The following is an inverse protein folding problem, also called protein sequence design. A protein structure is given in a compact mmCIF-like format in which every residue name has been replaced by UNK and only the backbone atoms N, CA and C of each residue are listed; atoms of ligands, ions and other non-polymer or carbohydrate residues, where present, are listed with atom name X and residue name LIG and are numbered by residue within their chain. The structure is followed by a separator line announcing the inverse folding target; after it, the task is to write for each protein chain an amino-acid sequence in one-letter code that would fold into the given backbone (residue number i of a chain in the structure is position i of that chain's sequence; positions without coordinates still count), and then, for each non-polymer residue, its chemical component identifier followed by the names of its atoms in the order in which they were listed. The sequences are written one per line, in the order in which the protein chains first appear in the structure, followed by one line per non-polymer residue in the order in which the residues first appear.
data_IF_518868869753
#
_entry.id   IF_518868869753
#
_cell.length_a   1.000
_cell.length_b   1.000
_cell.length_c   1.000
_cell.angle_alpha   90.00
_cell.angle_beta   90.00
_cell.angle_gamma   90.00
#
_symmetry.space_group_name_H-M   'P 1'
#
loop_
_entity.id
_entity.type
_entity.pdbx_description
1 polymer ?
#
# COMPACT_ATOMS: atom_id res chain seq x y z
N UNK A 1 -9.12 20.41 -13.98
CA UNK A 1 -7.46 20.25 -13.06
C UNK A 1 -7.47 21.62 -12.44
N UNK A 2 -7.20 22.43 -11.15
CA UNK A 2 -7.34 23.71 -10.79
C UNK A 2 -6.21 24.39 -11.14
N UNK A 3 -6.24 25.19 -12.17
CA UNK A 3 -5.33 25.99 -13.10
C UNK A 3 -4.54 27.11 -11.59
N UNK A 4 -5.42 27.52 -11.33
CA UNK A 4 -4.95 28.60 -10.40
C UNK A 4 -4.16 28.00 -9.11
N UNK A 5 -4.37 26.53 -8.78
CA UNK A 5 -3.55 25.72 -7.91
C UNK A 5 -1.96 25.66 -8.18
N UNK A 6 -2.15 25.54 -9.72
CA UNK A 6 -0.76 25.15 -10.44
C UNK A 6 -0.09 26.70 -10.65
N UNK A 7 -0.49 27.50 -11.00
CA UNK A 7 -0.06 28.65 -11.21
C UNK A 7 0.38 29.00 -10.07
N UNK A 8 -0.09 28.72 -8.77
CA UNK A 8 0.14 29.07 -7.26
C UNK A 8 1.70 28.72 -6.95
N UNK A 9 1.74 27.18 -7.52
CA UNK A 9 2.68 26.32 -7.29
C UNK A 9 4.07 27.10 -7.97
N UNK A 10 3.79 27.11 -9.04
CA UNK A 10 5.26 27.63 -10.05
C UNK A 10 5.54 29.14 -9.80
N UNK A 11 4.35 29.73 -9.08
CA UNK A 11 4.81 31.27 -8.43
C UNK A 11 5.63 31.25 -7.45
N UNK A 12 5.57 29.87 -6.57
CA UNK A 12 5.79 29.84 -5.10
C UNK A 12 7.67 28.81 -5.40
N UNK A 13 7.64 28.45 -6.47
CA UNK A 13 9.16 27.95 -6.85
C UNK A 13 9.82 28.72 -7.20
N UNK A 14 9.03 29.82 -8.16
CA UNK A 14 10.24 31.17 -8.94
C UNK A 14 10.35 31.65 -7.37
N UNK A 15 9.08 32.23 -7.18
CA UNK A 15 9.78 33.31 -5.70
C UNK A 15 10.92 32.47 -4.74
N UNK A 16 10.90 31.06 -4.34
CA UNK A 16 11.38 30.78 -3.82
C UNK A 16 13.03 30.61 -4.47
N UNK A 17 13.34 30.67 -5.90
CA UNK A 17 14.67 30.85 -6.75
C UNK A 17 14.81 29.07 -6.66
N UNK A 18 13.90 28.52 -7.00
CA UNK A 18 13.77 26.73 -7.44
C UNK A 18 13.89 26.72 -8.75
N UNK A 19 12.90 27.52 -9.16
CA UNK A 19 13.20 27.80 -10.27
C UNK A 19 13.73 29.07 -11.43
N UNK A 20 14.45 28.72 -12.49
CA UNK A 20 14.67 30.03 -13.07
C UNK A 20 13.56 30.62 -13.40
N UNK A 21 13.58 32.30 -14.10
CA UNK A 21 13.06 32.78 -14.89
C UNK A 21 11.81 32.11 -16.37
N UNK A 22 13.04 31.91 -16.98
CA UNK A 22 13.15 30.72 -18.33
C UNK A 22 12.22 29.81 -18.43
N UNK A 23 12.54 28.97 -17.31
CA UNK A 23 11.74 27.91 -16.69
C UNK A 23 10.40 27.97 -16.53
N UNK A 24 10.44 29.21 -15.53
CA UNK A 24 8.66 29.83 -14.96
C UNK A 24 8.19 30.05 -16.27
N UNK A 25 8.48 30.97 -17.14
CA UNK A 25 7.92 31.44 -18.60
C UNK A 25 7.58 29.63 -19.35
N UNK A 26 8.74 29.25 -19.01
CA UNK A 26 8.17 27.75 -20.24
C UNK A 26 7.06 27.12 -19.63
N UNK A 27 6.79 26.97 -18.24
CA UNK A 27 5.83 26.32 -17.64
C UNK A 27 4.34 27.20 -17.74
N UNK A 28 4.94 28.22 -17.57
CA UNK A 28 3.35 29.25 -17.89
C UNK A 28 3.00 29.14 -19.19
N UNK A 29 3.83 29.48 -20.26
CA UNK A 29 3.09 29.49 -22.01
C UNK A 29 2.34 27.47 -21.86
N UNK A 30 3.21 26.90 -21.66
CA UNK A 30 2.39 24.94 -20.98
C UNK A 30 0.86 24.88 -20.99
N UNK A 31 0.85 25.58 -19.78
CA UNK A 31 -0.50 26.04 -18.76
C UNK A 31 -1.29 26.93 -19.91
N UNK A 32 -1.13 27.83 -20.35
CA UNK A 32 -1.91 28.67 -21.17
C UNK A 32 -2.19 27.23 -22.75
N UNK A 33 -1.19 26.73 -23.08
CA UNK A 33 -1.64 26.21 -24.34
C UNK A 33 -2.81 24.81 -23.85
N UNK A 34 -2.90 24.05 -22.88
CA UNK A 34 -3.42 23.23 -21.93
C UNK A 34 -4.89 23.91 -22.08
N UNK A 35 -4.74 25.32 -21.23
CA UNK A 35 -5.98 25.87 -21.08
C UNK A 35 -6.70 26.44 -22.09
N UNK A 36 -6.15 26.69 -23.46
CA UNK A 36 -6.99 27.23 -24.94
C UNK A 36 -7.79 26.27 -25.55
N UNK A 37 -7.61 25.08 -25.60
CA UNK A 37 -8.27 23.51 -25.84
C UNK A 37 -7.69 23.07 -27.47
N UNK A 38 -6.10 23.77 -27.29
CA UNK A 38 -5.51 23.38 -29.20
C UNK A 38 -5.36 21.95 -28.68
N UNK A 39 -6.63 21.34 -29.82
CA UNK A 39 -6.22 20.07 -29.80
C UNK A 39 -5.01 19.33 -30.87
N UNK A 40 -4.17 19.30 -30.00
CA UNK A 40 -2.81 19.21 -30.70
C UNK A 40 -2.02 18.06 -29.78
N UNK A 41 -1.97 16.40 -30.69
CA UNK A 41 -1.03 15.25 -29.95
C UNK A 41 -1.58 15.04 -28.77
N UNK A 42 -3.26 13.88 -28.69
CA UNK A 42 -3.15 13.26 -27.66
C UNK A 42 -1.74 12.41 -27.09
N UNK A 43 -1.14 12.66 -25.50
CA UNK A 43 -0.09 12.24 -25.66
C UNK A 43 0.01 10.85 -24.88
N UNK A 44 0.15 10.05 -25.52
CA UNK A 44 -0.17 7.97 -25.04
C UNK A 44 -0.68 8.79 -23.53
N UNK A 45 -2.17 7.80 -23.35
CA UNK A 45 -1.70 8.01 -21.56
C UNK A 45 -0.90 7.34 -20.91
N UNK A 46 -1.24 7.69 -19.86
CA UNK A 46 -0.27 6.74 -18.79
C UNK A 46 -0.56 5.51 -18.77
N UNK A 47 0.09 3.99 -19.32
CA UNK A 47 -0.28 2.84 -18.91
C UNK A 47 0.19 2.28 -17.72
N UNK A 48 -0.62 1.72 -16.49
CA UNK A 48 -0.13 1.16 -15.61
C UNK A 48 -1.24 0.06 -15.23
N UNK A 49 -0.68 -1.19 -15.04
CA UNK A 49 -1.43 -2.64 -14.42
C UNK A 49 -2.90 -3.29 -15.54
N UNK A 50 -2.16 -2.95 -16.90
CA UNK A 50 -3.34 -2.95 -18.21
C UNK A 50 -4.38 -2.31 -18.01
N UNK A 51 -4.44 -0.47 -17.04
CA UNK A 51 -5.30 0.08 -17.51
C UNK A 51 -4.84 1.36 -17.89
N UNK A 52 -5.04 2.05 -19.22
CA UNK A 52 -4.67 3.63 -19.38
C UNK A 52 -5.48 4.89 -18.84
N UNK A 53 -4.71 5.48 -17.82
CA UNK A 53 -4.53 6.68 -17.17
C UNK A 53 -4.58 7.53 -18.14
N UNK A 54 -5.34 8.76 -17.75
CA UNK A 54 -4.61 10.30 -18.99
C UNK A 54 -3.37 11.09 -17.38
N UNK A 55 -2.89 11.01 -16.90
CA UNK A 55 -1.94 11.14 -16.43
C UNK A 55 -1.17 9.73 -15.80
N UNK A 56 0.16 10.38 -15.23
CA UNK A 56 0.55 9.19 -14.30
C UNK A 56 0.55 10.06 -12.42
N UNK A 57 -0.46 10.73 -12.30
CA UNK A 57 -0.65 11.41 -11.45
C UNK A 57 -2.71 10.43 -11.17
N UNK A 58 -3.33 10.62 -12.62
CA UNK A 58 -4.13 9.93 -12.19
C UNK A 58 -4.14 8.30 -11.67
N UNK A 59 -3.23 7.84 -12.30
CA UNK A 59 -2.56 6.34 -12.13
C UNK A 59 -2.18 5.82 -10.53
N UNK A 60 -1.45 7.12 -10.49
CA UNK A 60 -0.93 7.35 -8.68
C UNK A 60 -2.50 7.25 -8.10
N UNK A 61 -3.10 8.30 -7.87
CA UNK A 61 -4.48 8.18 -7.22
C UNK A 61 -4.65 7.11 -7.09
N UNK A 62 -5.40 6.84 -8.48
CA UNK A 62 -6.25 5.65 -8.15
C UNK A 62 -5.52 4.27 -7.31
N UNK A 63 -4.41 4.05 -7.83
CA UNK A 63 -3.50 2.60 -7.56
C UNK A 63 -3.34 3.07 -5.49
N UNK A 64 -2.89 4.31 -5.27
CA UNK A 64 -3.10 4.51 -3.77
C UNK A 64 -4.37 4.34 -2.98
N UNK A 65 -5.80 4.75 -3.33
CA UNK A 65 -6.48 4.76 -3.39
C UNK A 65 -7.10 3.28 -2.75
N UNK A 66 -6.70 2.37 -3.63
CA UNK A 66 -7.03 1.17 -3.67
C UNK A 66 -6.00 0.41 -2.90
N UNK A 67 -4.66 0.80 -2.61
CA UNK A 67 -3.44 0.59 -1.73
C UNK A 67 -4.14 0.68 -0.15
N UNK A 68 -4.40 2.08 0.37
CA UNK A 68 -4.81 2.47 1.44
C UNK A 68 -5.89 1.94 1.57
N UNK A 69 -7.12 1.37 0.91
CA UNK A 69 -8.09 0.31 1.46
C UNK A 69 -7.54 -0.52 2.01
N UNK A 70 -5.91 -1.59 1.26
CA UNK A 70 -6.12 -2.69 2.10
C UNK A 70 -5.28 -2.42 3.17
N UNK A 71 -4.40 -1.63 3.47
CA UNK A 71 -3.66 -1.15 4.28
C UNK A 71 -4.33 -0.90 5.85
N UNK A 72 -5.75 0.24 5.44
CA UNK A 72 -7.01 -0.11 6.84
C UNK A 72 -7.49 -1.02 7.08
N UNK A 73 -7.42 -1.91 5.64
CA UNK A 73 -8.48 -3.39 6.59
C UNK A 73 -7.24 -4.33 7.13
N UNK A 74 -6.02 -4.58 6.61
CA UNK A 74 -5.12 -5.12 7.15
C UNK A 74 -4.64 -4.47 8.34
N UNK A 75 -4.52 -3.38 8.22
CA UNK A 75 -4.34 -2.58 9.85
C UNK A 75 -5.33 -3.23 10.92
N UNK A 76 -6.73 -3.25 11.04
CA UNK A 76 -7.29 -3.47 11.73
C UNK A 76 -7.82 -4.63 11.81
N UNK A 77 -7.58 -5.30 11.21
CA UNK A 77 -7.73 -7.08 11.18
C UNK A 77 -6.46 -7.82 12.10
N UNK A 78 -5.37 -7.42 11.89
CA UNK A 78 -3.97 -7.98 12.57
C UNK A 78 -4.33 -7.43 13.98
N UNK A 79 -4.74 -6.09 14.39
CA UNK A 79 -4.63 -5.63 15.67
C UNK A 79 -6.16 -6.54 16.39
N UNK A 80 -7.11 -6.46 15.84
CA UNK A 80 -8.40 -6.96 16.13
C UNK A 80 -7.56 -8.56 16.89
N UNK A 81 -7.00 -9.58 15.83
CA UNK A 81 -6.40 -10.57 16.22
C UNK A 81 -5.20 -10.28 17.28
N UNK A 82 -4.52 -9.53 17.19
CA UNK A 82 -3.45 -9.71 18.15
C UNK A 82 -4.06 -9.60 19.85
N UNK A 83 -5.32 -8.75 19.66
CA UNK A 83 -6.32 -8.24 21.08
C UNK A 83 -6.50 -9.84 21.66
N UNK A 84 -6.75 -10.80 20.95
CA UNK A 84 -7.57 -12.01 20.83
C UNK A 84 -6.53 -13.71 20.82
N UNK A 85 -5.35 -12.83 20.59
CA UNK A 85 -4.10 -13.85 20.14
C UNK A 85 -3.52 -14.92 21.51
N UNK A 86 -3.49 -15.58 21.95
CA UNK A 86 -2.95 -16.70 22.93
C UNK A 86 -1.78 -16.80 22.68
N UNK A 87 -1.23 -16.67 21.46
CA UNK A 87 0.66 -17.39 21.17
C UNK A 87 1.72 -16.06 21.36
N UNK A 88 2.16 -16.04 22.86
CA UNK A 88 2.95 -15.27 22.93
C UNK A 88 3.84 -14.17 21.75
N UNK A 89 4.81 -15.39 20.97
CA UNK A 89 5.48 -15.27 19.87
C UNK A 89 4.88 -14.72 18.41
N UNK A 90 3.85 -14.56 18.72
CA UNK A 90 2.82 -14.55 17.21
C UNK A 90 2.02 -12.92 17.47
N UNK A 91 1.27 -12.83 19.07
CA UNK A 91 1.18 -11.70 18.89
C UNK A 91 2.24 -10.31 19.11
N UNK A 92 3.09 -10.56 19.38
CA UNK A 92 4.02 -9.35 19.08
C UNK A 92 4.48 -8.98 17.96
N UNK A 93 3.93 -10.05 16.67
CA UNK A 93 4.63 -9.97 15.28
C UNK A 93 3.49 -9.10 14.67
N UNK A 94 1.93 -9.64 15.40
CA UNK A 94 0.80 -9.36 14.81
C UNK A 94 0.51 -7.55 15.18
N UNK A 95 1.01 -7.66 16.46
CA UNK A 95 1.00 -5.92 16.56
C UNK A 95 2.07 -4.89 15.77
N UNK A 96 2.96 -5.18 15.50
CA UNK A 96 3.82 -4.92 14.71
C UNK A 96 3.76 -4.53 13.10
N UNK A 97 2.56 -6.13 12.72
CA UNK A 97 2.20 -5.85 11.09
C UNK A 97 1.27 -4.56 11.38
N UNK A 98 0.23 -4.78 12.01
CA UNK A 98 -0.72 -3.52 12.33
C UNK A 98 -0.52 -2.23 12.57
N UNK A 99 0.80 -2.04 13.28
CA UNK A 99 1.25 -0.48 12.98
C UNK A 99 2.07 -0.20 11.80
N UNK A 100 2.93 -1.21 11.21
CA UNK A 100 3.24 -0.91 10.18
C UNK A 100 1.87 -0.65 8.98
N UNK A 101 1.03 -1.55 8.41
CA UNK A 101 0.26 -1.39 7.82
C UNK A 101 -0.69 0.58 8.02
N UNK A 102 -0.80 0.67 9.48
CA UNK A 102 -1.43 2.12 10.20
C UNK A 102 -0.63 2.91 9.07
N UNK A 103 0.61 2.77 9.60
CA UNK A 103 1.92 3.47 8.87
C UNK A 103 1.66 4.24 6.84
N UNK A 104 1.61 2.89 6.73
CA UNK A 104 1.66 2.89 5.00
C UNK A 104 0.57 3.13 4.51
N UNK A 105 -0.96 3.18 5.74
CA UNK A 105 -2.07 3.99 4.94
C UNK A 105 -1.62 5.38 5.46
N UNK A 106 -1.15 6.40 6.50
CA UNK A 106 -0.78 7.51 6.41
C UNK A 106 0.10 8.30 5.42
N UNK A 107 0.60 6.99 5.31
CA UNK A 107 2.08 7.48 4.05
C UNK A 107 1.39 7.70 2.57
N UNK A 108 1.08 7.10 2.54
CA UNK A 108 -0.42 7.26 1.19
C UNK A 108 -0.96 8.10 0.92
N UNK A 109 -1.86 8.55 2.34
CA UNK A 109 -2.75 9.66 2.33
C UNK A 109 -1.82 11.12 1.88
N UNK A 110 -0.89 11.35 3.42
CA UNK A 110 0.26 12.02 2.64
C UNK A 110 0.60 12.39 1.14
N UNK A 111 1.37 11.42 0.82
CA UNK A 111 1.60 11.27 -0.34
C UNK A 111 0.54 12.07 -1.66
N UNK A 112 -0.61 11.29 -1.27
CA UNK A 112 -2.25 11.72 -1.96
C UNK A 112 -2.39 13.17 -1.91
N UNK A 113 -2.15 13.96 -0.81
CA UNK A 113 -2.93 15.35 -0.57
C UNK A 113 -1.26 16.13 -1.22
N UNK A 114 0.17 15.65 -0.92
CA UNK A 114 0.89 16.15 -1.58
C UNK A 114 0.98 16.10 -3.15
N UNK A 115 0.11 15.22 -4.20
CA UNK A 115 0.42 15.41 -5.24
C UNK A 115 -1.44 15.66 -5.69
N UNK A 116 -1.86 16.97 -4.88
CA UNK A 116 -3.03 17.31 -4.95
C UNK A 116 -4.10 16.31 -5.09
N UNK A 117 -4.14 15.30 -4.32
CA UNK A 117 -5.30 14.60 -4.58
C UNK A 117 -5.65 14.03 -3.32
N UNK A 118 -6.55 13.60 -3.28
CA UNK A 118 -7.75 13.16 -1.73
C UNK A 118 -7.89 11.17 -2.41
N UNK A 119 -7.73 10.32 -1.24
CA UNK A 119 -8.31 8.73 -0.84
C UNK A 119 -9.47 9.05 -0.44
N UNK A 120 -10.07 8.17 -0.79
CA UNK A 120 -12.02 7.72 -0.74
C UNK A 120 -12.44 6.64 -0.47
N UNK A 121 -11.33 5.82 -0.05
CA UNK A 121 -11.08 4.20 -0.04
C UNK A 121 -12.04 4.04 1.64
N UNK A 122 -12.79 3.33 1.76
CA UNK A 122 -13.40 2.68 2.86
C UNK A 122 -13.30 1.61 3.03
N UNK A 123 -13.19 0.80 4.30
CA UNK A 123 -13.07 -0.37 4.47
C UNK A 123 -13.99 -1.38 3.59
N UNK A 124 -12.67 -2.14 3.14
CA UNK A 124 -13.76 -2.97 1.89
C UNK A 124 -14.62 -4.34 2.62
N UNK A 125 -15.66 -4.62 1.55
CA UNK A 125 -16.09 -6.30 1.85
C UNK A 125 -15.41 -7.37 2.59
N UNK A 126 -14.68 -7.61 2.07
CA UNK A 126 -13.77 -8.15 2.45
C UNK A 126 -12.36 -8.26 3.81
N UNK A 127 -12.59 -6.98 3.49
CA UNK A 127 -11.24 -6.51 4.69
C UNK A 127 -12.62 -6.89 5.62
N UNK A 128 -13.89 -6.75 6.08
CA UNK A 128 -14.32 -6.62 7.33
C UNK A 128 -14.67 -8.52 7.93
N UNK A 129 -14.78 -8.75 6.77
CA UNK A 129 -14.81 -10.28 6.73
C UNK A 129 -13.66 -11.12 7.34
N UNK A 130 -12.39 -10.38 7.01
CA UNK A 130 -11.29 -10.78 7.64
C UNK A 130 -11.00 -10.12 9.05
N UNK A 131 -11.91 -9.09 9.33
CA UNK A 131 -11.43 -8.51 10.77
C UNK A 131 -12.63 -9.69 11.34
N UNK A 132 -13.55 -10.26 11.52
CA UNK A 132 -14.65 -10.94 11.64
C UNK A 132 -13.72 -12.03 12.06
N UNK A 133 -13.23 -13.09 11.05
CA UNK A 133 -12.61 -13.97 11.07
C UNK A 133 -11.52 -14.10 12.35
N UNK A 134 -10.37 -13.30 12.11
CA UNK A 134 -9.35 -13.21 12.68
C UNK A 134 -9.72 -12.56 14.29
N UNK A 135 -10.96 -12.13 14.53
CA UNK A 135 -11.01 -11.37 15.70
C UNK A 135 -12.05 -12.11 16.67
N UNK A 136 -12.51 -13.48 15.86
CA UNK A 136 -12.95 -14.32 16.16
C UNK A 136 -11.85 -15.06 17.82
N UNK A 137 -12.74 -15.25 18.92
CA UNK A 137 -11.72 -15.94 20.18
C UNK A 137 -11.66 -17.20 19.99
N UNK A 138 -13.08 -18.35 19.16
CA UNK A 138 -13.15 -19.29 19.35
C UNK A 138 -12.27 -20.10 17.85
N UNK A 139 -11.97 -19.37 17.22
CA UNK A 139 -10.85 -19.84 16.19
C UNK A 139 -9.47 -19.85 16.70
N UNK A 140 -8.62 -21.12 16.74
CA UNK A 140 -6.86 -21.15 17.80
C UNK A 140 -6.06 -20.24 16.85
N UNK A 141 -5.12 -19.57 17.31
CA UNK A 141 -4.19 -18.96 16.56
C UNK A 141 -3.58 -19.54 15.24
N UNK A 142 -3.17 -20.96 15.29
CA UNK A 142 -3.00 -21.83 14.80
C UNK A 142 -3.59 -21.74 12.90
N UNK A 143 -5.04 -22.24 13.42
CA UNK A 143 -5.87 -22.01 11.72
C UNK A 143 -6.26 -20.57 11.31
N UNK A 144 -5.83 -19.77 12.26
CA UNK A 144 -6.39 -18.35 11.46
C UNK A 144 -4.94 -17.95 10.87
N UNK A 145 -3.73 -18.74 11.54
CA UNK A 145 -2.23 -18.29 10.48
C UNK A 145 -2.24 -19.38 9.41
N UNK A 146 -2.87 -20.20 9.39
CA UNK A 146 -2.93 -21.58 8.27
C UNK A 146 -3.68 -20.96 6.72
N UNK A 147 -4.95 -20.03 7.28
CA UNK A 147 -6.06 -19.44 6.78
C UNK A 147 -5.34 -18.29 5.99
N UNK A 148 -4.92 -17.25 6.96
CA UNK A 148 -4.21 -15.88 6.64
C UNK A 148 -2.93 -16.58 5.46
N UNK A 149 -1.82 -17.26 5.78
CA UNK A 149 -1.01 -17.58 5.05
C UNK A 149 -1.20 -18.63 3.44
N UNK A 150 -2.67 -19.35 3.37
CA UNK A 150 -2.88 -19.58 2.00
C UNK A 150 -3.96 -18.64 1.62
N UNK A 151 -3.90 -17.41 1.49
CA UNK A 151 -4.13 -16.27 0.89
C UNK A 151 -3.22 -15.37 0.54
N UNK A 152 -1.98 -15.32 1.33
CA UNK A 152 -0.73 -14.31 1.32
C UNK A 152 0.04 -15.26 -0.13
N UNK A 153 0.67 -14.12 -1.13
CA UNK A 153 1.50 -15.13 -1.71
C UNK A 153 2.94 -15.36 -1.10
N UNK A 154 3.71 -16.12 -1.68
CA UNK A 154 5.03 -15.78 -1.45
C UNK A 154 5.46 -14.56 -1.91
N UNK A 155 6.55 -14.61 -0.43
CA UNK A 155 7.15 -12.77 -0.47
C UNK A 155 7.42 -12.19 -1.61
N UNK A 156 8.30 -12.25 -2.60
CA UNK A 156 8.63 -11.64 -3.86
C UNK A 156 7.13 -11.57 -4.48
N UNK A 157 6.37 -12.39 -4.89
CA UNK A 157 4.72 -12.43 -5.44
C UNK A 157 3.85 -11.26 -4.61
N UNK A 158 4.23 -11.25 -2.96
CA UNK A 158 3.01 -10.21 -2.85
C UNK A 158 3.64 -9.03 -2.59
N UNK A 159 4.98 -8.52 -3.02
CA UNK A 159 5.58 -7.30 -3.32
C UNK A 159 4.98 -6.97 -5.09
N UNK A 160 5.23 -7.94 -5.47
CA UNK A 160 5.03 -7.77 -7.41
C UNK A 160 4.10 -6.38 -7.64
N UNK A 161 3.06 -6.54 -7.10
CA UNK A 161 2.09 -5.70 -8.19
C UNK A 161 2.62 -4.34 -7.41
N UNK A 162 3.01 -3.83 -5.99
CA UNK A 162 3.47 -2.77 -6.27
C UNK A 162 4.72 -2.04 -6.45
N UNK A 163 5.84 -3.05 -6.85
CA UNK A 163 7.27 -3.17 -7.45
C UNK A 163 6.86 -2.40 -9.21
N UNK A 164 5.64 -3.41 -9.91
CA UNK A 164 5.69 -3.36 -11.20
C UNK A 164 4.56 -1.79 -11.11
N UNK A 165 3.99 -1.73 -10.32
CA UNK A 165 3.63 -0.35 -10.63
C UNK A 165 4.47 1.18 -10.10
N UNK A 166 5.62 1.19 -9.22
CA UNK A 166 6.49 1.58 -8.85
C UNK A 166 7.26 1.58 -10.57
N UNK A 167 8.11 0.51 -11.07
CA UNK A 167 8.66 0.77 -11.88
C UNK A 167 7.67 2.00 -13.08
N UNK A 168 6.82 1.50 -13.17
CA UNK A 168 6.24 1.98 -14.56
C UNK A 168 6.25 3.71 -14.42
N UNK A 169 5.86 4.41 -13.16
CA UNK A 169 6.42 5.45 -12.81
C UNK A 169 7.41 6.27 -13.41
N UNK A 170 7.49 7.77 -14.28
CA UNK A 170 8.42 7.89 -14.82
C UNK A 170 8.91 9.17 -14.22
N UNK A 171 8.06 10.20 -13.30
CA UNK A 171 8.00 11.47 -13.31
C UNK A 171 8.14 11.44 -11.86
N UNK A 172 7.64 10.75 -11.11
CA UNK A 172 7.40 10.92 -9.81
C UNK A 172 8.25 10.42 -8.56
N UNK A 173 9.40 10.38 -8.28
CA UNK A 173 10.45 9.94 -7.61
C UNK A 173 10.14 9.30 -6.11
N UNK A 174 9.30 10.45 -5.44
CA UNK A 174 9.08 10.04 -4.17
C UNK A 174 8.58 9.09 -4.11
N UNK A 175 6.98 9.58 -4.92
CA UNK A 175 5.90 7.88 -4.57
C UNK A 175 6.81 6.88 -5.34
N UNK A 176 7.63 6.56 -6.21
CA UNK A 176 8.05 5.55 -6.72
C UNK A 176 9.17 5.02 -5.37
N UNK A 177 9.52 5.60 -4.47
CA UNK A 177 10.47 5.35 -3.34
C UNK A 177 9.79 4.89 -2.39
N UNK A 178 8.31 5.47 -1.95
CA UNK A 178 7.51 5.49 -0.74
C UNK A 178 6.49 3.94 -1.43
N UNK A 179 6.45 3.85 -2.43
CA UNK A 179 6.13 2.50 -2.95
C UNK A 179 7.12 1.45 -3.09
N UNK A 180 8.31 1.51 -3.10
CA UNK A 180 9.13 0.42 -2.88
C UNK A 180 9.49 0.09 -1.45
N UNK A 181 9.04 1.18 -0.71
CA UNK A 181 9.30 1.49 0.69
C UNK A 181 7.92 -0.14 1.77
N UNK A 182 7.02 -0.08 0.90
CA UNK A 182 5.70 -0.50 1.05
C UNK A 182 6.11 -2.02 0.78
N UNK A 183 6.06 -2.28 -0.61
CA UNK A 183 6.69 -3.64 -0.80
C UNK A 183 7.57 -3.78 -0.06
N UNK A 184 8.55 -4.02 0.12
CA UNK A 184 9.91 -3.69 0.65
C UNK A 184 9.17 -4.85 2.34
N UNK A 185 8.73 -3.96 2.90
CA UNK A 185 7.90 -4.03 4.16
C UNK A 185 7.04 -5.43 4.05
N UNK A 186 6.25 -5.36 2.74
CA UNK A 186 4.83 -6.56 2.04
C UNK A 186 5.71 -7.83 2.18
N UNK A 187 6.68 -7.63 1.19
CA UNK A 187 7.45 -8.95 1.42
C UNK A 187 8.14 -9.65 2.58
N UNK A 188 8.65 -8.97 3.62
CA UNK A 188 8.85 -9.01 5.28
C UNK A 188 8.14 -9.76 5.97
N UNK A 189 6.54 -9.04 5.66
CA UNK A 189 5.34 -9.54 6.42
C UNK A 189 5.24 -11.16 5.86
N UNK A 190 4.95 -10.95 4.86
CA UNK A 190 4.94 -12.12 4.27
C UNK A 190 5.63 -13.37 4.41
N UNK A 191 6.84 -13.18 4.28
CA UNK A 191 8.06 -14.28 5.06
C UNK A 191 7.77 -14.53 6.36
N UNK A 192 7.89 -13.77 6.88
CA UNK A 192 7.45 -13.68 8.77
C UNK A 192 6.06 -14.55 8.65
N UNK A 193 5.02 -14.37 8.37
CA UNK A 193 3.82 -14.80 8.79
C UNK A 193 4.43 -16.95 8.10
N UNK A 194 5.10 -17.24 6.47
CA UNK A 194 5.15 -18.02 6.51
C UNK A 194 6.55 -18.61 7.23
N UNK A 195 7.45 -18.09 7.76
CA UNK A 195 8.11 -18.95 8.91
C UNK A 195 7.48 -18.77 10.20
N UNK A 196 6.71 -18.31 10.37
CA UNK A 196 6.17 -18.86 12.07
C UNK A 196 5.22 -19.42 11.89
N UNK A 197 4.66 -19.48 10.70
CA UNK A 197 3.31 -21.01 10.24
C UNK A 197 4.35 -22.03 10.32
N UNK A 198 5.29 -22.59 9.21
CA UNK A 198 6.16 -23.29 9.66
C UNK A 198 6.45 -23.89 10.97
N UNK A 199 7.12 -22.83 11.75
CA UNK A 199 7.83 -23.24 12.64
C UNK A 199 6.51 -23.92 14.16
N UNK A 200 5.51 -23.01 13.95
CA UNK A 200 4.28 -23.58 15.09
C UNK A 200 4.00 -24.85 14.54
N UNK A 201 3.82 -25.44 13.14
CA UNK A 201 3.26 -26.65 12.74
C UNK A 201 3.66 -27.79 12.93
N UNK A 202 5.39 -27.26 12.27
CA UNK A 202 6.50 -28.38 13.04
C UNK A 202 6.79 -28.49 14.63
N UNK A 203 6.30 -27.56 15.40
CA UNK A 203 6.51 -27.87 16.87
C UNK A 203 5.30 -28.77 17.32
N UNK A 204 4.21 -28.90 16.68
CA UNK A 204 3.03 -29.87 16.81
C UNK A 204 3.10 -31.09 16.32
N UNK A 205 3.95 -31.76 15.79
CA UNK A 205 4.31 -33.15 14.67
C UNK A 205 5.63 -33.83 15.89
N UNK A 206 6.03 -32.80 17.18
CA UNK A 206 6.77 -33.51 17.66
C UNK A 206 6.37 -34.14 19.55
N UNK A 207 5.43 -33.67 19.52
CA UNK A 207 4.78 -34.33 20.69
C UNK A 207 4.62 -36.03 20.51
N UNK A 208 5.79 -36.88 21.87
CA UNK A 208 5.94 -38.33 21.47
C UNK A 208 4.14 -38.59 22.40
N UNK A 209 3.71 -39.33 21.64
CA UNK A 209 2.50 -40.11 22.34
C UNK A 209 2.97 -41.14 23.49
N UNK A 210 2.57 -40.59 24.67
CA UNK A 210 2.95 -41.19 26.14
C UNK A 210 2.64 -42.65 25.68
N UNK A 211 3.36 -43.29 25.57
CA UNK A 211 3.33 -44.92 25.38
C UNK A 211 2.48 -45.22 26.91
N UNK A 212 1.21 -44.92 27.37
CA UNK A 212 0.66 -45.72 28.52
C UNK A 212 0.88 -47.21 28.80
N UNK A 213 1.93 -47.47 29.13
CA UNK A 213 2.19 -49.20 29.23
C UNK A 213 1.65 -49.28 30.86
N UNK A 214 0.21 -50.49 31.30
CA UNK A 214 -0.09 -50.85 31.78
C UNK A 214 0.89 -51.80 32.81
#
# INVERSE_FOLDING_TARGET
MNRDFEVRQLLRAYRSGIMSEAAFEEEMVRLERESAGVEGNEEPGFEALGQVYRTERDALLSFFDKLHATKIDAALAFAKWAAVCRTTGLRTGLILIAERNSSHARLLERRAREIGGQLHSLATEHGSKLVEVLANPEISDLDKLMGVVNFIPEPRAAAAPILNFAKALKSDIESKQALRLIAEDEASTAAWLHDICTALTSGHTSAPESTERS
#
